data_IF_808631929143
#
_entry.id   IF_808631929143
#
_cell.length_a   1.000
_cell.length_b   1.000
_cell.length_c   1.000
_cell.angle_alpha   90.00
_cell.angle_beta   90.00
_cell.angle_gamma   90.00
#
_symmetry.space_group_name_H-M   'P 1'
#
loop_
_entity.id
_entity.type
_entity.pdbx_description
1 polymer ?
#
# COMPACT_ATOMS: atom_id res chain seq x y z
N UNK A 1 -7.41 -28.54 34.25
CA UNK A 1 -6.87 -27.65 34.14
C UNK A 1 -5.50 -27.45 33.37
N UNK A 2 -5.77 -27.39 32.04
CA UNK A 2 -4.95 -26.78 31.42
C UNK A 2 -3.77 -25.51 31.32
N UNK A 3 -3.03 -25.57 31.67
CA UNK A 3 -2.04 -24.33 32.04
C UNK A 3 -1.79 -23.94 29.96
N UNK A 4 -2.54 -22.85 29.39
CA UNK A 4 -2.03 -22.64 28.55
C UNK A 4 -0.84 -21.02 28.63
N UNK A 5 0.57 -21.25 28.04
CA UNK A 5 1.68 -20.49 28.15
C UNK A 5 2.14 -20.18 27.46
N UNK A 6 0.97 -18.58 27.60
CA UNK A 6 1.53 -17.84 26.59
C UNK A 6 2.39 -16.58 26.49
N UNK A 7 3.56 -17.46 25.50
CA UNK A 7 4.56 -16.51 25.77
C UNK A 7 4.65 -15.40 24.50
N UNK A 8 4.88 -14.04 24.81
CA UNK A 8 4.76 -12.43 24.44
C UNK A 8 6.48 -12.31 24.44
N UNK A 9 7.20 -12.49 22.83
CA UNK A 9 8.37 -12.43 22.51
C UNK A 9 7.94 -10.97 22.17
N UNK A 10 8.22 -10.31 23.27
CA UNK A 10 8.44 -8.98 22.82
C UNK A 10 10.25 -8.01 22.48
N UNK A 11 10.52 -8.45 21.05
CA UNK A 11 11.41 -7.82 20.47
C UNK A 11 11.76 -6.18 21.37
N UNK A 12 12.95 -5.75 21.62
CA UNK A 12 12.95 -4.46 22.26
C UNK A 12 13.08 -3.31 21.02
N UNK A 13 12.91 -2.65 20.83
CA UNK A 13 13.34 -1.76 18.91
C UNK A 13 14.02 -1.19 20.03
N UNK A 14 15.56 -1.18 19.86
CA UNK A 14 16.99 -0.60 19.85
C UNK A 14 16.84 1.06 18.65
N UNK A 15 16.47 1.88 19.58
CA UNK A 15 16.47 2.85 18.50
C UNK A 15 17.91 3.41 19.26
N UNK A 16 19.14 3.13 18.19
CA UNK A 16 20.28 3.49 18.52
C UNK A 16 20.08 5.11 18.10
N UNK A 17 20.54 6.40 18.87
CA UNK A 17 21.34 7.21 18.70
C UNK A 17 21.99 7.26 17.12
N UNK A 18 21.51 6.94 16.19
CA UNK A 18 23.03 7.10 15.47
C UNK A 18 23.25 8.40 14.38
N UNK A 19 24.30 9.03 15.22
CA UNK A 19 24.98 9.78 14.30
C UNK A 19 25.72 9.08 13.63
N UNK A 20 24.77 9.72 12.18
CA UNK A 20 25.60 9.16 11.27
C UNK A 20 25.22 9.94 10.03
N UNK A 21 26.27 10.57 9.60
CA UNK A 21 25.77 10.41 7.36
C UNK A 21 25.27 9.67 7.20
N UNK A 22 25.55 8.52 6.87
CA UNK A 22 24.17 7.61 6.37
C UNK A 22 23.65 6.76 7.14
N UNK A 23 22.55 6.66 7.02
CA UNK A 23 21.39 6.02 7.61
C UNK A 23 20.76 5.26 7.00
N UNK A 24 20.44 3.92 7.45
CA UNK A 24 19.46 2.40 6.51
C UNK A 24 18.19 2.85 7.90
N UNK A 25 17.17 2.75 7.69
CA UNK A 25 15.99 2.46 8.26
C UNK A 25 15.26 1.46 8.02
N UNK A 26 14.98 0.17 8.40
CA UNK A 26 14.06 -0.57 7.95
C UNK A 26 12.90 -0.75 9.49
N UNK A 27 11.54 -0.67 8.76
CA UNK A 27 10.50 -0.42 9.19
C UNK A 27 9.05 -1.37 8.60
N UNK A 28 8.44 -1.20 9.06
CA UNK A 28 6.99 -2.15 7.96
C UNK A 28 5.86 -2.21 9.70
N UNK A 29 5.04 -2.93 8.94
CA UNK A 29 3.78 -3.03 9.96
C UNK A 29 2.92 -4.77 8.93
N UNK A 30 2.13 -4.77 9.94
CA UNK A 30 1.04 -6.48 9.49
C UNK A 30 -0.17 -5.62 9.93
N UNK A 31 -1.18 -5.97 9.24
CA UNK A 31 -2.84 -5.45 9.57
C UNK A 31 -3.38 -6.39 9.02
N UNK A 32 -4.55 -6.85 9.52
CA UNK A 32 -5.46 -8.36 9.25
C UNK A 32 -6.82 -7.95 9.42
N UNK A 33 -7.38 -7.70 8.77
CA UNK A 33 -8.76 -7.53 7.69
C UNK A 33 -9.80 -8.80 7.99
N UNK A 34 -11.06 -8.78 9.09
CA UNK A 34 -12.05 -9.79 9.55
C UNK A 34 -13.30 -9.15 8.45
N UNK A 35 -13.56 -9.45 7.26
CA UNK A 35 -14.75 -8.71 7.29
C UNK A 35 -15.82 -10.19 6.77
N UNK A 36 -16.85 -10.00 7.34
CA UNK A 36 -18.47 -11.32 7.03
C UNK A 36 -19.08 -9.76 6.22
N UNK A 37 -19.75 -10.23 4.62
CA UNK A 37 -20.85 -9.56 3.94
C UNK A 37 -21.65 -10.13 4.08
N UNK A 38 -23.16 -9.61 4.25
CA UNK A 38 -24.22 -10.36 4.33
C UNK A 38 -25.15 -9.31 2.68
N UNK A 39 -25.52 -10.38 2.06
CA UNK A 39 -25.39 -10.05 0.85
C UNK A 39 -27.20 -9.69 0.76
N UNK A 40 -27.80 -8.53 0.55
CA UNK A 40 -29.22 -8.58 0.76
C UNK A 40 -30.09 -9.75 -0.86
N UNK A 41 -31.04 -10.49 0.01
CA UNK A 41 -31.77 -10.78 -0.69
C UNK A 41 -32.98 -10.05 -2.20
N UNK A 42 -31.98 -9.96 -2.96
CA UNK A 42 -32.52 -9.20 -3.92
C UNK A 42 -32.72 -10.29 -5.04
N UNK A 43 -33.81 -10.97 -4.80
CA UNK A 43 -34.59 -12.06 -5.56
C UNK A 43 -34.21 -12.36 -7.62
N UNK A 44 -33.51 -11.63 -7.54
CA UNK A 44 -33.39 -11.77 -8.86
C UNK A 44 -31.60 -11.49 -9.73
N UNK A 45 -30.72 -11.66 -8.79
CA UNK A 45 -29.45 -11.51 -9.50
C UNK A 45 -28.62 -13.16 -9.58
N UNK A 46 -28.85 -13.82 -11.06
CA UNK A 46 -28.13 -15.43 -10.69
C UNK A 46 -26.92 -15.43 -10.70
N UNK A 47 -25.79 -15.00 -10.41
CA UNK A 47 -24.87 -14.82 -9.91
C UNK A 47 -24.22 -14.75 -8.57
N UNK A 48 -25.47 -14.20 -7.81
CA UNK A 48 -25.61 -14.10 -6.18
C UNK A 48 -26.38 -15.20 -5.59
N UNK A 49 -27.51 -15.79 -5.88
CA UNK A 49 -28.43 -16.43 -6.02
C UNK A 49 -28.41 -17.69 -4.93
N UNK A 50 -27.36 -17.79 -4.48
CA UNK A 50 -27.07 -19.01 -3.33
C UNK A 50 -26.06 -18.72 -2.48
N UNK A 51 -25.18 -17.66 -2.25
CA UNK A 51 -24.37 -17.13 -1.28
C UNK A 51 -24.82 -16.04 -0.45
N UNK A 52 -25.44 -16.13 0.65
CA UNK A 52 -25.93 -15.00 1.58
C UNK A 52 -24.62 -14.13 2.28
N UNK A 53 -24.11 -15.24 2.95
CA UNK A 53 -22.91 -14.98 3.71
C UNK A 53 -21.73 -15.12 3.12
N UNK A 54 -20.61 -13.76 2.58
CA UNK A 54 -19.24 -14.26 2.37
C UNK A 54 -18.38 -13.74 3.53
N UNK A 55 -17.26 -14.26 3.56
CA UNK A 55 -16.00 -14.14 4.14
C UNK A 55 -15.07 -13.76 3.72
N UNK A 56 -14.02 -12.41 3.94
CA UNK A 56 -12.72 -12.47 3.50
C UNK A 56 -11.98 -12.13 5.21
N UNK A 57 -10.86 -12.92 5.04
CA UNK A 57 -9.84 -12.28 5.82
C UNK A 57 -8.67 -12.30 4.92
N UNK A 58 -8.13 -10.69 5.43
CA UNK A 58 -6.87 -10.11 4.24
C UNK A 58 -5.67 -9.92 5.35
N UNK A 59 -4.67 -10.43 4.72
CA UNK A 59 -3.56 -9.67 5.56
C UNK A 59 -2.72 -9.13 5.00
N UNK A 60 -2.44 -7.96 5.31
CA UNK A 60 -1.24 -7.44 4.98
C UNK A 60 0.12 -6.68 5.33
N UNK A 61 1.60 -7.18 4.63
CA UNK A 61 2.13 -6.99 5.34
C UNK A 61 3.36 -6.42 4.43
N UNK A 62 3.76 -4.56 5.19
CA UNK A 62 4.27 -3.60 4.85
C UNK A 62 5.68 -3.86 4.90
N UNK A 63 6.80 -4.02 4.30
CA UNK A 63 8.19 -3.50 4.19
C UNK A 63 8.61 -2.26 4.33
N UNK A 64 9.20 -1.55 4.39
CA UNK A 64 9.75 0.08 4.12
C UNK A 64 11.06 0.01 4.77
N UNK A 65 11.77 0.35 3.59
CA UNK A 65 13.12 0.11 3.39
C UNK A 65 13.94 2.19 3.08
N UNK A 66 14.32 2.72 4.27
CA UNK A 66 14.72 4.21 3.75
C UNK A 66 16.12 4.16 4.06
N UNK A 67 17.04 4.54 2.92
CA UNK A 67 18.50 4.79 3.05
C UNK A 67 18.49 6.37 2.42
N UNK A 68 19.20 6.66 3.71
CA UNK A 68 20.05 8.21 3.56
C UNK A 68 21.53 8.18 3.55
N UNK A 69 21.89 8.85 2.38
CA UNK A 69 23.62 9.38 2.12
C UNK A 69 23.73 10.79 2.03
N UNK A 70 24.60 10.97 2.93
CA UNK A 70 25.47 12.45 2.60
C UNK A 70 24.49 13.97 3.19
N UNK A 71 23.00 13.65 3.25
CA UNK A 71 22.17 14.43 2.93
C UNK A 71 21.83 14.96 1.69
N UNK A 72 22.42 14.56 1.23
CA UNK A 72 21.83 14.58 -0.40
C UNK A 72 21.26 13.71 -1.26
N UNK A 73 21.22 12.60 -0.54
CA UNK A 73 20.88 11.63 -1.44
C UNK A 73 19.51 11.01 -0.44
N UNK A 74 18.38 10.09 -1.01
CA UNK A 74 17.27 9.34 -0.09
C UNK A 74 17.12 8.59 -0.68
N UNK A 75 16.77 6.90 -0.69
CA UNK A 75 16.08 6.27 -1.44
C UNK A 75 15.05 5.74 -0.23
N UNK A 76 13.68 5.57 -0.45
CA UNK A 76 13.15 4.69 0.02
C UNK A 76 12.10 3.47 -0.90
N UNK A 77 12.00 2.68 -0.29
CA UNK A 77 11.64 1.50 -1.07
C UNK A 77 10.77 0.96 -0.44
N UNK A 78 9.41 0.49 -0.55
CA UNK A 78 8.29 -0.38 0.42
C UNK A 78 7.82 -1.10 -0.82
N UNK A 79 7.46 -2.31 -0.39
CA UNK A 79 7.36 -3.63 -0.63
C UNK A 79 5.71 -4.06 0.38
N UNK A 80 4.59 -4.63 -0.51
CA UNK A 80 3.65 -5.04 -0.08
C UNK A 80 3.11 -6.48 -0.21
N UNK A 81 3.08 -7.20 0.73
CA UNK A 81 2.75 -8.71 0.53
C UNK A 81 1.59 -8.95 0.83
N UNK A 82 0.33 -9.27 0.48
CA UNK A 82 -1.04 -9.25 0.87
C UNK A 82 -1.69 -11.08 0.60
N UNK A 83 -1.24 -12.31 1.61
CA UNK A 83 -2.03 -13.62 1.77
C UNK A 83 -3.49 -12.87 2.12
N UNK A 84 -4.56 -13.76 0.72
CA UNK A 84 -6.14 -13.41 1.52
C UNK A 84 -6.78 -14.92 1.01
N UNK A 85 -7.46 -15.14 2.32
CA UNK A 85 -8.25 -16.45 2.12
C UNK A 85 -10.00 -15.67 2.27
N UNK A 86 -10.61 -16.17 0.77
CA UNK A 86 -11.86 -15.59 1.15
C UNK A 86 -12.59 -16.35 0.27
N UNK A 87 -13.99 -15.79 -0.26
CA UNK A 87 -15.20 -16.57 -1.04
C UNK A 87 -14.04 -16.46 -2.29
N UNK A 88 -14.65 -17.22 -3.08
CA UNK A 88 -13.98 -16.92 -4.64
C UNK A 88 -14.51 -16.25 -5.50
N UNK A 89 -15.91 -15.50 -5.25
CA UNK A 89 -16.56 -14.89 -5.86
C UNK A 89 -15.92 -13.63 -5.39
N UNK A 90 -15.34 -13.32 -4.28
CA UNK A 90 -14.22 -11.99 -4.04
C UNK A 90 -12.83 -11.62 -4.75
N UNK A 91 -12.33 -12.45 -5.52
CA UNK A 91 -11.50 -12.68 -6.30
C UNK A 91 -11.52 -12.30 -7.95
N UNK A 92 -13.08 -12.28 -7.39
CA UNK A 92 -13.23 -12.21 -9.50
C UNK A 92 -14.09 -10.66 -9.04
N UNK A 93 -15.13 -10.61 -8.40
CA UNK A 93 -15.35 -8.97 -7.83
C UNK A 93 -14.78 -8.58 -6.67
N UNK A 94 -13.87 -7.65 -6.82
CA UNK A 94 -13.30 -7.06 -5.69
C UNK A 94 -14.26 -6.07 -5.32
N UNK A 95 -14.80 -6.58 -4.27
CA UNK A 95 -16.17 -5.53 -3.36
C UNK A 95 -15.51 -4.79 -2.22
N UNK A 96 -14.09 -5.05 -1.59
CA UNK A 96 -13.08 -4.49 -0.57
C UNK A 96 -11.53 -4.72 -1.85
N UNK A 97 -11.13 -3.63 -2.22
CA UNK A 97 -10.15 -3.66 -2.50
C UNK A 97 -8.67 -3.41 -1.35
N UNK A 98 -8.36 -3.85 -1.36
CA UNK A 98 -6.96 -3.67 -0.05
C UNK A 98 -5.55 -3.97 -1.22
N UNK A 99 -5.18 -2.35 -1.00
CA UNK A 99 -3.72 -2.53 -1.32
C UNK A 99 -3.30 -2.51 -3.10
N UNK A 100 -4.09 -2.72 -3.74
CA UNK A 100 -4.19 -2.60 -4.82
C UNK A 100 -4.86 -2.22 -5.74
N UNK A 101 -4.58 -1.18 -6.34
CA UNK A 101 -5.98 -0.36 -7.19
C UNK A 101 -5.19 -0.19 -9.15
N UNK A 102 -5.96 -0.91 -9.66
CA UNK A 102 -5.28 -1.22 -11.18
C UNK A 102 -5.40 0.33 -11.97
N UNK A 103 -6.17 1.09 -11.75
CA UNK A 103 -5.89 2.80 -11.95
C UNK A 103 -4.66 3.63 -11.94
N UNK A 104 -3.91 3.13 -11.52
CA UNK A 104 -2.58 3.90 -11.23
C UNK A 104 -1.93 4.33 -12.37
N UNK A 105 -1.52 5.69 -12.08
CA UNK A 105 -0.69 5.94 -12.74
C UNK A 105 1.00 5.81 -12.90
N UNK A 106 0.71 4.82 -13.32
CA UNK A 106 2.27 3.53 -13.21
C UNK A 106 2.61 2.76 -14.65
N UNK A 107 3.68 3.45 -15.23
CA UNK A 107 4.42 2.78 -16.65
C UNK A 107 4.16 1.62 -16.55
N UNK A 108 4.94 0.61 -15.47
CA UNK A 108 5.15 -0.90 -15.57
C UNK A 108 4.71 -1.34 -14.13
N UNK A 109 3.64 -2.46 -13.73
CA UNK A 109 3.55 -3.18 -13.09
C UNK A 109 3.90 -4.55 -12.91
N UNK A 110 4.46 -5.35 -12.29
CA UNK A 110 4.27 -7.16 -12.43
C UNK A 110 2.88 -7.14 -11.82
N UNK A 111 2.59 -8.66 -12.61
CA UNK A 111 1.29 -8.97 -11.91
C UNK A 111 1.41 -9.31 -10.47
N UNK A 112 0.36 -8.27 -9.49
CA UNK A 112 -0.10 -8.12 -8.35
C UNK A 112 -0.24 -9.75 -7.48
N UNK A 113 -1.13 -10.88 -8.43
CA UNK A 113 -1.19 -11.92 -7.62
C UNK A 113 -0.04 -13.27 -8.46
N UNK A 114 0.95 -13.53 -7.10
CA UNK A 114 1.39 -14.57 -7.10
C UNK A 114 1.16 -16.27 -6.85
N UNK A 115 -0.14 -16.09 -6.19
CA UNK A 115 -0.95 -17.50 -6.23
C UNK A 115 -2.35 -17.08 -6.25
N UNK A 116 -3.25 -18.00 -6.62
CA UNK A 116 -2.67 -18.96 -7.64
C UNK A 116 -2.08 -18.15 -9.12
N UNK A 117 -2.00 -18.81 -10.10
CA UNK A 117 -0.95 -18.60 -11.20
C UNK A 117 -2.30 -17.93 -12.18
N UNK A 118 -1.80 -17.17 -13.08
CA UNK A 118 -2.91 -15.88 -13.74
C UNK A 118 -3.91 -16.70 -14.54
N UNK A 119 -3.60 -18.04 -15.16
CA UNK A 119 -4.11 -18.73 -15.85
C UNK A 119 -4.41 -20.02 -15.05
N UNK A 120 -4.87 -20.03 -13.32
CA UNK A 120 -5.54 -20.46 -12.51
C UNK A 120 -6.56 -20.04 -11.85
N UNK A 121 -7.93 -20.05 -11.83
CA UNK A 121 -9.55 -20.14 -11.09
C UNK A 121 -9.03 -20.04 -9.71
N UNK A 122 -8.84 -18.77 -9.16
CA UNK A 122 -9.08 -18.96 -7.78
C UNK A 122 -9.91 -19.63 -6.86
N UNK A 123 -8.87 -20.71 -5.83
CA UNK A 123 -9.91 -21.09 -4.82
C UNK A 123 -9.87 -20.27 -3.85
N UNK A 124 -10.44 -20.12 -2.49
CA UNK A 124 -10.54 -19.96 -1.47
C UNK A 124 -9.81 -18.96 -1.04
N UNK A 125 -8.08 -19.02 -1.83
CA UNK A 125 -6.92 -18.46 -1.11
C UNK A 125 -5.96 -17.92 -2.25
N UNK A 126 -5.18 -16.97 -1.70
CA UNK A 126 -4.78 -16.09 -2.75
C UNK A 126 -3.41 -15.66 -2.07
N UNK A 127 -2.62 -15.37 -2.66
CA UNK A 127 -1.23 -14.36 -2.96
C UNK A 127 -0.95 -13.28 -3.17
N UNK A 128 -0.98 -12.15 -2.74
CA UNK A 128 -0.50 -10.74 -3.21
C UNK A 128 0.77 -9.72 -2.91
N UNK A 129 0.96 -9.93 -4.01
CA UNK A 129 2.34 -8.34 -3.89
C UNK A 129 2.06 -7.07 -4.42
N UNK A 130 2.53 -6.19 -3.83
CA UNK A 130 2.95 -4.88 -4.43
C UNK A 130 4.17 -4.00 -4.31
N UNK A 131 4.54 -3.78 -4.83
CA UNK A 131 5.68 -2.76 -5.21
C UNK A 131 4.98 -1.32 -4.96
N UNK A 132 4.88 -0.89 -3.89
CA UNK A 132 4.01 0.34 -3.86
C UNK A 132 5.26 1.99 -3.68
N UNK A 133 6.25 1.68 -2.56
CA UNK A 133 7.50 2.89 -3.02
C UNK A 133 8.51 2.17 -3.70
N UNK A 134 9.34 2.98 -5.05
CA UNK A 134 10.51 2.73 -4.97
C UNK A 134 10.84 4.10 -5.73
N UNK A 135 10.86 4.79 -5.05
CA UNK A 135 11.58 6.51 -4.98
C UNK A 135 13.21 6.87 -4.67
N UNK A 136 13.80 7.46 -5.20
CA UNK A 136 15.37 8.43 -5.58
C UNK A 136 15.08 9.66 -5.57
N UNK A 137 15.46 10.14 -4.10
CA UNK A 137 15.45 11.89 -3.84
C UNK A 137 16.96 12.54 -4.01
N UNK A 138 17.64 13.28 -4.67
CA UNK A 138 18.34 13.84 -5.02
C UNK A 138 18.26 15.48 -4.44
N UNK A 139 19.12 15.45 -3.57
CA UNK A 139 18.95 16.87 -3.04
C UNK A 139 20.28 18.10 -3.80
N UNK A 140 20.19 19.18 -4.33
CA UNK A 140 21.25 19.95 -4.89
C UNK A 140 20.69 21.05 -4.23
N UNK A 141 21.91 21.91 -4.40
CA UNK A 141 21.42 23.07 -4.15
C UNK A 141 20.82 24.42 -5.04
N UNK A 142 20.49 24.41 -5.92
CA UNK A 142 19.22 24.76 -6.83
C UNK A 142 17.96 23.96 -7.15
N UNK A 143 18.10 22.68 -6.36
CA UNK A 143 16.70 21.47 -6.64
C UNK A 143 16.70 20.52 -6.28
N UNK A 144 15.88 19.87 -5.83
CA UNK A 144 15.21 18.77 -5.37
C UNK A 144 15.14 17.94 -6.70
N UNK A 145 15.49 16.66 -7.30
CA UNK A 145 15.19 15.68 -7.52
C UNK A 145 15.01 15.13 -7.38
N UNK A 146 13.45 14.23 -7.60
CA UNK A 146 12.82 13.16 -7.36
C UNK A 146 12.06 12.36 -8.24
N UNK A 147 12.54 10.68 -7.98
CA UNK A 147 12.22 10.00 -9.98
C UNK A 147 11.63 8.75 -8.95
N UNK A 148 10.97 8.10 -9.57
CA UNK A 148 10.48 6.84 -9.31
C UNK A 148 9.12 6.71 -8.92
N UNK A 149 8.29 5.53 -8.58
CA UNK A 149 7.37 5.41 -7.75
C UNK A 149 6.84 6.11 -6.28
N UNK A 150 6.37 7.14 -6.02
CA UNK A 150 6.20 8.21 -4.91
C UNK A 150 4.51 8.49 -4.80
N UNK A 151 4.52 8.69 -3.43
CA UNK A 151 2.94 9.37 -3.10
C UNK A 151 2.94 10.65 -3.55
N UNK A 152 2.29 10.97 -4.44
CA UNK A 152 1.47 12.14 -5.04
C UNK A 152 0.08 12.28 -4.69
N UNK A 153 -0.12 13.44 -4.10
CA UNK A 153 -1.96 13.79 -3.60
C UNK A 153 -2.05 15.30 -3.89
N UNK A 154 -2.88 14.98 -4.83
CA UNK A 154 -3.45 16.52 -5.21
C UNK A 154 -4.21 17.14 -4.10
N UNK A 155 -3.89 18.55 -3.09
CA UNK A 155 -5.07 18.60 -2.77
C UNK A 155 -5.12 18.10 -0.75
N UNK A 156 -6.37 18.37 -0.33
CA UNK A 156 -6.21 18.02 1.54
C UNK A 156 -7.82 17.81 1.72
N UNK A 157 -7.98 16.56 1.88
CA UNK A 157 -9.28 16.16 2.53
C UNK A 157 -8.99 14.78 3.27
N UNK A 158 -10.04 15.18 4.28
CA UNK A 158 -10.11 14.63 5.74
C UNK A 158 -10.96 13.06 5.97
N UNK A 159 -11.90 12.96 4.51
CA UNK A 159 -12.38 11.89 4.46
C UNK A 159 -12.45 11.02 2.91
N UNK A 160 -12.87 12.25 2.21
CA UNK A 160 -12.86 11.98 0.50
C UNK A 160 -11.71 13.29 -0.24
N UNK A 161 -10.93 13.17 -0.69
CA UNK A 161 -10.14 14.22 -1.18
C UNK A 161 -10.94 13.90 -3.46
N UNK A 162 -12.16 14.76 -2.87
CA UNK A 162 -12.33 14.80 -4.27
C UNK A 162 -11.73 15.52 -5.36
N UNK A 163 -10.53 16.40 -4.78
CA UNK A 163 -9.55 16.93 -6.08
C UNK A 163 -8.44 16.08 -5.98
N UNK A 164 -8.26 15.25 -5.73
CA UNK A 164 -7.37 14.25 -5.93
C UNK A 164 -7.55 13.18 -7.06
N UNK A 165 -6.76 13.84 -8.09
CA UNK A 165 -7.26 13.25 -9.77
C UNK A 165 -5.96 12.02 -9.82
N UNK A 166 -4.90 11.58 -8.81
CA UNK A 166 -3.99 11.14 -9.01
C UNK A 166 -4.01 10.00 -8.26
N UNK A 167 -4.56 10.28 -7.22
CA UNK A 167 -4.57 9.03 -5.71
C UNK A 167 -5.00 8.72 -5.04
N UNK A 168 -6.67 8.76 -5.89
CA UNK A 168 -7.44 8.83 -5.16
C UNK A 168 -7.78 7.08 -4.51
N UNK A 169 -8.31 7.20 -3.12
CA UNK A 169 -8.63 5.77 -2.35
C UNK A 169 -10.07 5.57 -2.66
N UNK A 170 -10.50 4.27 -3.31
CA UNK A 170 -11.71 3.62 -3.13
C UNK A 170 -12.94 4.09 -2.09
N UNK A 171 -14.10 4.52 -2.29
CA UNK A 171 -15.32 4.70 -0.85
C UNK A 171 -15.19 3.01 0.07
N UNK A 172 -14.63 2.23 -1.13
CA UNK A 172 -14.59 1.04 0.10
C UNK A 172 -13.40 0.45 0.09
N UNK A 173 -12.28 1.00 0.20
CA UNK A 173 -10.95 0.67 0.93
C UNK A 173 -10.76 0.59 2.12
N UNK A 174 -10.29 -0.33 2.57
CA UNK A 174 -10.20 -0.71 4.06
C UNK A 174 -9.15 0.23 4.47
N UNK A 175 -8.04 0.62 4.18
CA UNK A 175 -6.66 0.35 4.39
C UNK A 175 -6.08 1.99 3.36
N UNK A 176 -6.79 3.48 4.20
CA UNK A 176 -6.74 4.29 4.12
C UNK A 176 -5.08 4.98 4.44
N UNK A 177 -4.53 4.55 4.95
CA UNK A 177 -3.65 4.75 5.79
C UNK A 177 -2.57 5.64 5.13
N UNK A 178 -2.33 4.63 3.44
CA UNK A 178 -1.33 4.96 2.73
C UNK A 178 -1.70 5.09 1.54
N UNK A 179 -1.21 6.07 0.43
CA UNK A 179 -1.91 6.29 -0.81
C UNK A 179 -0.78 5.55 -1.62
N UNK A 180 -1.33 4.96 -2.81
CA UNK A 180 -1.13 4.03 -3.70
C UNK A 180 0.21 4.54 -4.32
N UNK A 181 1.25 4.32 -4.66
CA UNK A 181 2.30 4.54 -5.23
C UNK A 181 1.93 5.03 -7.19
N UNK A 182 2.31 6.09 -7.22
CA UNK A 182 2.37 6.43 -8.85
C UNK A 182 4.26 6.83 -9.29
N UNK A 183 4.26 6.34 -10.31
CA UNK A 183 5.51 6.65 -11.22
C UNK A 183 5.04 8.25 -11.90
N UNK A 184 6.49 8.69 -11.67
CA UNK A 184 6.19 10.60 -11.79
C UNK A 184 7.97 10.90 -11.46
N UNK A 185 7.97 12.48 -12.20
CA UNK A 185 9.67 12.32 -12.05
C UNK A 185 9.31 14.40 -12.03
N UNK A 186 10.00 14.21 -10.60
CA UNK A 186 9.59 15.70 -9.78
C UNK A 186 10.62 16.39 -9.69
N UNK A 187 10.70 18.10 -9.99
CA UNK A 187 11.36 18.91 -9.47
C UNK A 187 10.72 19.83 -8.44
N UNK A 188 11.47 20.03 -7.28
CA UNK A 188 11.14 20.85 -6.37
C UNK A 188 12.19 21.65 -6.23
N UNK A 189 12.12 23.36 -6.10
CA UNK A 189 13.19 24.19 -6.33
C UNK A 189 12.42 25.04 -5.06
N UNK A 190 13.30 25.31 -3.73
CA UNK A 190 13.54 26.14 -3.02
C UNK A 190 13.60 27.38 -3.12
N UNK A 191 12.51 28.61 -3.30
CA UNK A 191 12.64 29.82 -3.99
C UNK A 191 12.74 31.04 -2.16
N UNK A 192 12.40 30.11 -0.87
CA UNK A 192 12.75 30.92 -0.30
C UNK A 192 12.34 30.00 1.02
N UNK A 193 13.02 30.97 2.16
CA UNK A 193 12.33 30.15 3.20
C UNK A 193 10.86 29.55 3.43
N UNK A 194 9.81 30.30 2.88
CA UNK A 194 8.84 30.00 3.02
C UNK A 194 7.52 29.73 1.51
N UNK A 195 8.58 29.61 0.54
CA UNK A 195 8.55 29.60 -0.97
C UNK A 195 9.35 28.56 -1.45
N UNK A 196 8.25 27.45 -2.57
CA UNK A 196 9.00 26.20 -3.17
C UNK A 196 7.90 26.26 -4.84
N UNK A 197 8.32 25.66 -5.40
CA UNK A 197 8.04 25.34 -6.96
C UNK A 197 8.35 24.33 -6.53
N UNK A 198 7.28 23.07 -6.95
CA UNK A 198 7.20 21.64 -7.11
C UNK A 198 6.50 21.22 -8.67
N UNK A 199 7.38 20.92 -9.44
CA UNK A 199 6.50 20.29 -10.67
C UNK A 199 7.11 18.73 -11.21
N UNK A 200 6.19 18.02 -11.60
CA UNK A 200 6.46 17.45 -12.25
C UNK A 200 4.71 15.98 -12.48
#
# INVERSE_FOLDING_TARGET
MKRMLLLVLLLPFCTLPAVAQNSISLDGYLKSFFTVFRLPDYGNLPFLADQTDLGAVNNRVRLKLRHQHGGWFTANLAYDFSPRIQDPVLFENQLLPVGINPLSYRAFDWNARLYPGEDEIPGSFGIFHNLDRAVVEIKTPPADLIIGRQAIAWGSGRVINPTDVIAPFAFQELDTEERIGVDAVRVRVPLSALAEVDAG
#
